data_IF_486192281075
#
_entry.id   IF_486192281075
#
_cell.length_a   1.000
_cell.length_b   1.000
_cell.length_c   1.000
_cell.angle_alpha   90.00
_cell.angle_beta   90.00
_cell.angle_gamma   90.00
#
_symmetry.space_group_name_H-M   'P 1'
#
loop_
_entity.id
_entity.type
_entity.pdbx_description
1 polymer ?
#
# COMPACT_ATOMS: atom_id res chain seq x y z
N UNK A 1 -14.52 16.03 -4.31
CA UNK A 1 -13.91 15.15 -4.05
C UNK A 1 -12.77 15.02 -2.90
N UNK A 2 -13.16 13.98 -2.17
CA UNK A 2 -12.39 13.81 -0.66
C UNK A 2 -11.29 13.18 -0.53
N UNK A 3 -10.42 13.64 -0.05
CA UNK A 3 -9.23 13.26 0.52
C UNK A 3 -8.94 12.88 1.62
N UNK A 4 -9.32 11.10 1.98
CA UNK A 4 -8.87 10.62 3.39
C UNK A 4 -7.56 10.38 3.35
N UNK A 5 -7.13 10.84 4.66
CA UNK A 5 -5.66 10.65 5.29
C UNK A 5 -5.51 9.55 5.86
N UNK A 6 -4.54 8.79 5.85
CA UNK A 6 -4.46 7.53 6.47
C UNK A 6 -4.14 7.92 8.22
N UNK A 7 -4.97 7.40 8.76
CA UNK A 7 -4.90 7.43 10.41
C UNK A 7 -3.02 7.54 11.47
N UNK A 8 -3.15 8.78 11.77
CA UNK A 8 -1.93 8.24 12.70
C UNK A 8 -0.66 6.80 13.34
N UNK A 9 -2.19 6.25 13.78
CA UNK A 9 -1.62 4.70 14.15
C UNK A 9 -2.10 3.69 13.24
N UNK A 10 -1.85 4.27 12.17
CA UNK A 10 -2.37 3.20 11.11
C UNK A 10 -1.38 2.18 10.73
N UNK A 11 -1.57 0.46 11.52
CA UNK A 11 -0.99 -0.31 11.83
C UNK A 11 -0.78 -0.99 10.21
N UNK A 12 -1.83 -0.68 9.58
CA UNK A 12 -1.81 -0.85 7.95
C UNK A 12 -0.89 -0.47 6.95
N UNK A 13 -0.41 0.61 7.25
CA UNK A 13 1.10 1.07 6.44
C UNK A 13 2.00 0.15 6.81
N UNK A 14 2.32 -0.39 7.96
CA UNK A 14 3.23 -1.63 8.53
C UNK A 14 3.08 -2.64 7.34
N UNK A 15 2.15 -2.94 6.83
CA UNK A 15 1.99 -4.02 5.79
C UNK A 15 2.05 -3.58 4.88
N UNK A 16 1.68 -2.70 4.14
CA UNK A 16 2.10 -2.06 2.80
C UNK A 16 3.59 -1.46 2.53
N UNK A 17 4.02 -1.16 3.67
CA UNK A 17 6.02 -0.91 3.86
C UNK A 17 6.55 -2.67 4.05
N UNK A 18 6.22 -3.38 4.45
CA UNK A 18 6.40 -4.87 4.77
C UNK A 18 6.10 -5.67 3.24
N UNK A 19 4.85 -5.55 2.49
CA UNK A 19 4.69 -6.11 1.09
C UNK A 19 5.63 -4.95 -0.46
N UNK A 20 5.96 -3.25 0.26
CA UNK A 20 6.81 -2.96 -0.90
C UNK A 20 8.59 -3.56 -0.62
N UNK A 21 9.13 -3.88 0.49
CA UNK A 21 10.17 -4.52 0.99
C UNK A 21 10.31 -6.00 0.53
N UNK A 22 9.12 -6.80 0.53
CA UNK A 22 9.40 -8.02 -0.50
C UNK A 22 9.41 -8.18 -1.41
N UNK A 23 8.66 -7.15 -2.02
CA UNK A 23 8.73 -6.85 -4.27
C UNK A 23 10.31 -6.19 -4.30
N UNK A 24 10.48 -5.38 -3.44
CA UNK A 24 11.88 -4.69 -3.60
C UNK A 24 13.02 -5.81 -3.49
N UNK A 25 12.91 -7.13 -2.75
CA UNK A 25 14.04 -7.92 -2.26
C UNK A 25 13.87 -9.27 -3.67
N UNK A 26 12.60 -9.51 -3.88
CA UNK A 26 12.32 -10.72 -4.55
C UNK A 26 12.44 -10.35 -6.43
N UNK A 27 11.65 -8.99 -6.39
CA UNK A 27 11.61 -8.61 -8.60
C UNK A 27 12.58 -7.88 -8.77
N UNK A 28 12.86 -6.45 -7.79
CA UNK A 28 13.66 -5.41 -8.07
C UNK A 28 15.12 -5.48 -7.81
N UNK A 29 15.64 -5.69 -6.64
CA UNK A 29 16.84 -6.03 -6.28
C UNK A 29 17.81 -7.39 -6.84
N UNK A 30 16.95 -8.43 -7.72
CA UNK A 30 17.64 -9.56 -8.32
C UNK A 30 17.67 -9.37 -9.66
N UNK A 31 16.76 -8.24 -10.33
CA UNK A 31 16.47 -8.13 -11.36
C UNK A 31 17.62 -7.34 -12.04
N UNK A 32 17.97 -7.81 -13.50
CA UNK A 32 18.97 -6.80 -14.24
C UNK A 32 17.88 -6.06 -14.95
N UNK A 33 17.44 -5.05 -15.20
CA UNK A 33 16.69 -4.23 -16.66
C UNK A 33 17.17 -3.83 -17.56
N UNK A 34 17.10 -3.66 -18.47
CA UNK A 34 17.56 -2.79 -19.63
C UNK A 34 16.54 -1.59 -19.61
N UNK A 35 15.78 -1.77 -19.42
CA UNK A 35 14.69 -0.40 -19.84
C UNK A 35 13.42 -0.42 -19.02
N UNK A 36 12.91 0.28 -18.68
CA UNK A 36 12.08 0.88 -17.53
C UNK A 36 10.43 -0.19 -17.85
N UNK A 37 10.79 -0.44 -19.03
CA UNK A 37 9.31 -1.27 -19.56
C UNK A 37 9.19 -2.45 -19.52
N UNK A 38 11.09 -3.25 -18.74
CA UNK A 38 11.17 -4.52 -18.56
C UNK A 38 10.77 -4.47 -16.79
N UNK A 39 10.91 -3.35 -16.49
CA UNK A 39 10.87 -3.26 -15.30
C UNK A 39 9.49 -3.44 -14.25
N UNK A 40 7.99 -2.75 -15.27
CA UNK A 40 6.89 -2.71 -14.96
C UNK A 40 6.32 -4.06 -15.48
N UNK A 41 6.77 -4.24 -16.54
CA UNK A 41 6.40 -6.19 -16.26
C UNK A 41 7.13 -6.74 -15.60
N UNK A 42 8.26 -7.05 -14.56
CA UNK A 42 8.52 -7.84 -13.67
C UNK A 42 7.47 -7.32 -12.48
N UNK A 43 8.03 -5.91 -12.44
CA UNK A 43 6.15 -5.63 -10.90
C UNK A 43 5.00 -6.07 -11.32
N UNK A 44 4.19 -6.34 -12.51
CA UNK A 44 3.42 -6.55 -12.88
C UNK A 44 3.17 -8.22 -12.45
N UNK A 45 4.17 -8.88 -13.07
CA UNK A 45 4.51 -10.51 -12.78
C UNK A 45 4.44 -10.85 -11.52
N UNK A 46 4.87 -9.97 -10.43
CA UNK A 46 5.06 -10.61 -9.24
C UNK A 46 4.28 -10.00 -8.61
N UNK A 47 3.03 -9.32 -8.68
CA UNK A 47 1.51 -8.84 -8.05
C UNK A 47 0.85 -9.63 -8.92
N UNK A 48 0.59 -10.35 -9.71
CA UNK A 48 0.04 -11.26 -10.42
C UNK A 48 -0.37 -12.78 -9.40
N UNK A 49 1.70 -12.91 -9.96
CA UNK A 49 1.63 -14.19 -8.96
C UNK A 49 1.55 -14.39 -7.41
N UNK A 50 2.02 -13.00 -6.43
CA UNK A 50 1.68 -12.68 -5.50
C UNK A 50 -0.25 -12.70 -4.70
N UNK A 51 -1.01 -12.32 -5.68
CA UNK A 51 -2.49 -12.52 -5.66
C UNK A 51 -3.31 -13.48 -5.71
N UNK A 52 -2.68 -14.39 -6.45
CA UNK A 52 -3.04 -15.44 -6.76
C UNK A 52 -2.92 -16.72 -5.27
N UNK A 53 -2.06 -16.24 -4.45
CA UNK A 53 -1.85 -16.79 -3.04
C UNK A 53 -2.02 -15.74 -2.17
N UNK A 54 -2.59 -14.98 -2.44
CA UNK A 54 -2.91 -13.38 -1.32
C UNK A 54 -4.07 -14.05 -0.87
N UNK A 55 -4.00 -14.09 1.03
CA UNK A 55 -5.35 -14.58 1.80
C UNK A 55 -5.49 -13.26 1.98
N UNK A 56 -6.76 -13.09 2.15
CA UNK A 56 -7.43 -11.44 2.52
C UNK A 56 -6.90 -11.26 3.92
N UNK A 57 -6.22 -10.27 4.04
CA UNK A 57 -6.30 -9.80 5.06
C UNK A 57 -7.16 -9.59 6.17
N UNK A 58 -7.72 -10.42 7.49
CA UNK A 58 -8.30 -10.20 8.29
C UNK A 58 -8.17 -8.94 9.23
N UNK A 59 -9.07 -7.54 8.91
CA UNK A 59 -8.98 -6.41 9.92
C UNK A 59 -9.46 -6.65 10.61
N UNK A 60 -8.48 -6.20 11.87
CA UNK A 60 -9.18 -6.79 13.23
C UNK A 60 -10.27 -5.31 13.61
N UNK A 61 -10.23 -4.29 12.93
CA UNK A 61 -11.00 -3.00 13.24
C UNK A 61 -11.76 -2.76 12.50
N UNK A 62 -13.06 -2.69 11.96
CA UNK A 62 -13.94 -2.46 10.96
C UNK A 62 -13.72 -1.01 10.29
N UNK A 63 -14.35 -0.82 8.87
CA UNK A 63 -13.86 0.47 8.33
C UNK A 63 -14.91 1.38 8.97
N UNK A 64 -15.62 1.50 9.79
CA UNK A 64 -15.91 2.28 10.90
C UNK A 64 -15.78 2.62 12.04
N UNK A 65 -14.69 1.50 12.61
CA UNK A 65 -14.11 2.28 13.67
C UNK A 65 -13.08 2.76 13.70
N UNK A 66 -12.54 2.53 12.31
CA UNK A 66 -10.95 3.40 11.74
C UNK A 66 -11.53 4.72 11.09
N UNK A 67 -12.83 4.88 10.83
CA UNK A 67 -13.06 6.09 9.85
C UNK A 67 -13.24 7.30 11.24
N UNK A 68 -13.61 7.25 12.58
CA UNK A 68 -13.70 8.03 13.28
C UNK A 68 -12.04 9.20 13.72
N UNK A 69 -11.11 8.05 13.69
CA UNK A 69 -9.50 8.10 14.06
C UNK A 69 -8.96 8.97 13.44
N UNK A 70 -9.73 8.90 11.74
CA UNK A 70 -8.45 9.61 10.70
C UNK A 70 -9.06 11.24 10.72
N UNK A 71 -9.82 11.76 11.32
CA UNK A 71 -10.17 12.79 11.69
C UNK A 71 -8.99 14.00 12.15
N UNK A 72 -8.28 14.64 11.38
CA UNK A 72 -7.98 16.07 11.66
C UNK A 72 -8.77 16.44 11.12
N UNK A 73 -8.97 17.74 11.85
CA UNK A 73 -9.51 19.60 11.42
C UNK A 73 -8.55 19.77 10.61
N UNK A 74 -9.08 19.93 9.19
CA UNK A 74 -7.99 21.31 8.30
C UNK A 74 -8.80 22.22 9.19
N UNK A 75 -8.31 23.03 9.37
CA UNK A 75 -8.76 24.95 9.75
C UNK A 75 -8.91 25.14 8.47
N UNK A 76 -10.00 25.50 8.33
CA UNK A 76 -10.59 26.56 6.84
C UNK A 76 -9.24 26.92 6.62
N UNK A 77 -8.37 27.14 5.33
CA UNK A 77 -7.95 27.90 4.72
C UNK A 77 -8.97 28.72 3.83
N UNK A 78 -9.72 29.64 3.73
CA UNK A 78 -10.56 30.81 3.23
C UNK A 78 -9.77 31.40 2.49
N UNK A 79 -9.96 31.15 1.25
CA UNK A 79 -9.42 32.32 0.15
C UNK A 79 -10.19 33.31 0.48
#
# INVERSE_FOLDING_TARGET
MTLHFTPTSGSWLNLVEVFFSIITRQAIRRGSFNSVKELIAAISAFIEGWNQRAHPFVWTKTADEILPHTRKQTSDARH
#
